data_IF_039163558527
#
_entry.id   IF_039163558527
#
_cell.length_a   1.000
_cell.length_b   1.000
_cell.length_c   1.000
_cell.angle_alpha   90.00
_cell.angle_beta   90.00
_cell.angle_gamma   90.00
#
_symmetry.space_group_name_H-M   'P 1'
#
loop_
_entity.id
_entity.type
_entity.pdbx_description
1 polymer ?
#
# COMPACT_ATOMS: atom_id res chain seq x y z
N UNK A 1 -38.87 -19.31 64.76
CA UNK A 1 -37.75 -19.71 64.97
C UNK A 1 -37.47 -20.49 63.84
N UNK A 2 -36.68 -20.77 62.85
CA UNK A 2 -35.28 -20.27 62.49
C UNK A 2 -35.60 -19.59 60.95
N UNK A 3 -35.10 -18.52 60.86
CA UNK A 3 -34.69 -17.73 59.43
C UNK A 3 -32.98 -17.78 59.23
N UNK A 4 -32.34 -18.42 58.73
CA UNK A 4 -30.77 -18.13 58.87
C UNK A 4 -29.82 -18.61 58.38
N UNK A 5 -30.26 -19.70 57.20
CA UNK A 5 -29.80 -20.28 56.03
C UNK A 5 -29.85 -19.85 54.93
N UNK A 6 -30.39 -19.03 54.45
CA UNK A 6 -30.19 -18.34 52.50
C UNK A 6 -29.55 -17.08 52.51
N UNK A 7 -28.88 -16.42 53.53
CA UNK A 7 -28.32 -15.40 52.85
C UNK A 7 -26.65 -15.31 52.98
N UNK A 8 -25.77 -16.54 52.48
CA UNK A 8 -24.71 -16.62 52.91
C UNK A 8 -24.26 -16.85 51.17
N UNK A 9 -24.90 -17.54 50.37
CA UNK A 9 -24.25 -17.66 48.83
C UNK A 9 -24.81 -16.67 47.76
N UNK A 10 -25.62 -15.72 47.77
CA UNK A 10 -26.01 -14.69 47.39
C UNK A 10 -24.43 -13.50 47.03
N UNK A 11 -24.06 -13.56 48.01
CA UNK A 11 -22.98 -12.36 48.22
C UNK A 11 -21.49 -13.06 47.77
N UNK A 12 -21.78 -14.00 47.42
CA UNK A 12 -20.48 -15.09 46.56
C UNK A 12 -20.53 -15.06 44.99
N UNK A 13 -21.76 -15.13 45.03
CA UNK A 13 -21.96 -14.49 43.19
C UNK A 13 -21.58 -13.17 42.72
N UNK A 14 -22.21 -12.49 43.73
CA UNK A 14 -22.29 -10.93 42.65
C UNK A 14 -20.91 -10.47 42.86
N UNK A 15 -19.78 -10.94 43.58
CA UNK A 15 -18.57 -10.52 43.75
C UNK A 15 -17.47 -11.06 42.66
N UNK A 16 -17.84 -12.07 41.72
CA UNK A 16 -16.88 -12.94 40.72
C UNK A 16 -17.39 -11.93 39.28
N UNK A 17 -18.81 -11.49 39.49
CA UNK A 17 -19.19 -10.62 38.21
C UNK A 17 -19.02 -9.34 37.57
N UNK A 18 -17.70 -8.78 38.47
CA UNK A 18 -17.62 -7.55 38.27
C UNK A 18 -16.06 -7.08 37.61
N UNK A 19 -15.39 -8.51 37.64
CA UNK A 19 -14.07 -8.63 36.46
C UNK A 19 -14.26 -8.80 35.31
N UNK A 20 -15.03 -9.00 34.79
CA UNK A 20 -15.32 -9.91 33.18
C UNK A 20 -15.66 -8.93 32.45
N UNK A 21 -15.73 -7.94 32.29
CA UNK A 21 -16.38 -6.56 31.46
C UNK A 21 -16.06 -5.71 31.06
N UNK A 22 -14.15 -5.43 30.92
CA UNK A 22 -13.64 -4.79 30.34
C UNK A 22 -12.70 -5.69 29.46
N UNK A 23 -12.79 -6.58 28.37
CA UNK A 23 -11.95 -6.65 27.85
C UNK A 23 -12.68 -7.35 26.43
N UNK A 24 -13.41 -6.89 25.73
CA UNK A 24 -14.34 -6.96 24.18
C UNK A 24 -14.10 -5.71 23.32
N UNK A 25 -13.24 -4.95 23.52
CA UNK A 25 -13.21 -3.43 22.97
C UNK A 25 -12.10 -3.68 21.93
N UNK A 26 -11.22 -4.17 22.24
CA UNK A 26 -10.03 -3.62 21.45
C UNK A 26 -9.20 -4.58 20.19
N UNK A 27 -10.16 -5.32 19.30
CA UNK A 27 -9.47 -6.13 18.19
C UNK A 27 -10.44 -6.06 17.08
N UNK A 28 -10.58 -4.40 16.62
CA UNK A 28 -11.50 -4.70 15.21
C UNK A 28 -10.31 -3.53 14.66
N UNK A 29 -8.72 -3.38 15.04
CA UNK A 29 -7.83 -3.28 14.41
C UNK A 29 -7.18 -3.65 13.70
N UNK A 30 -7.40 -4.49 12.69
CA UNK A 30 -6.55 -5.72 11.75
C UNK A 30 -6.85 -5.88 10.40
N UNK A 31 -6.12 -5.14 9.87
CA UNK A 31 -5.84 -5.46 8.09
C UNK A 31 -6.62 -4.43 7.37
N UNK A 32 -6.14 -3.00 7.54
CA UNK A 32 -5.96 -1.54 6.60
C UNK A 32 -4.73 -2.11 5.81
N UNK A 33 -4.58 -2.44 5.19
CA UNK A 33 -3.26 -2.50 4.38
C UNK A 33 -2.72 -0.47 3.90
N UNK A 34 -1.70 -0.29 4.63
CA UNK A 34 -1.00 0.72 5.14
C UNK A 34 -0.35 0.87 3.82
N UNK A 35 -1.17 1.48 2.70
CA UNK A 35 -1.00 1.93 0.81
C UNK A 35 -1.62 3.34 0.99
N UNK A 36 -0.95 4.61 1.48
CA UNK A 36 -1.75 5.76 1.28
C UNK A 36 -1.27 6.23 -0.18
N UNK A 37 -2.30 7.12 -0.73
CA UNK A 37 -1.84 7.97 -2.26
C UNK A 37 -0.22 8.62 -2.19
N UNK A 38 0.28 8.51 -2.70
CA UNK A 38 1.71 9.44 -2.86
C UNK A 38 1.66 10.43 -4.12
N UNK A 39 2.59 11.46 -4.01
CA UNK A 39 2.60 11.99 -5.42
C UNK A 39 4.56 12.02 -5.63
N UNK A 40 4.69 11.74 -6.87
CA UNK A 40 6.16 11.80 -7.35
C UNK A 40 5.99 12.28 -8.51
N UNK A 41 7.32 13.24 -8.92
CA UNK A 41 7.75 14.31 -10.30
C UNK A 41 7.54 13.08 -11.26
N UNK A 42 6.97 13.98 -12.54
CA UNK A 42 6.67 13.16 -13.74
C UNK A 42 8.42 12.44 -14.62
N UNK A 43 9.44 13.05 -13.98
CA UNK A 43 10.66 12.98 -13.96
C UNK A 43 11.21 11.53 -13.42
N UNK A 44 10.38 11.06 -12.39
CA UNK A 44 11.06 9.78 -11.42
C UNK A 44 9.85 8.63 -12.33
N UNK A 45 9.12 8.95 -12.78
CA UNK A 45 8.01 7.82 -13.86
C UNK A 45 8.79 7.57 -15.11
N UNK A 46 9.47 8.66 -15.74
CA UNK A 46 10.19 8.56 -16.99
C UNK A 46 11.18 7.76 -16.91
N UNK A 47 11.63 7.87 -15.53
CA UNK A 47 13.13 7.27 -15.16
C UNK A 47 12.48 5.65 -15.19
N UNK A 48 11.84 5.11 -14.94
CA UNK A 48 11.14 3.61 -14.47
C UNK A 48 10.87 3.29 -16.10
N UNK A 49 10.14 4.50 -16.89
CA UNK A 49 9.60 4.33 -18.35
C UNK A 49 10.71 3.53 -18.79
N UNK A 50 12.06 4.48 -19.37
CA UNK A 50 12.83 4.05 -20.11
C UNK A 50 13.43 2.45 -19.90
N UNK A 51 13.27 1.78 -18.87
CA UNK A 51 13.58 0.25 -19.06
C UNK A 51 12.49 -0.36 -20.20
N UNK A 52 11.08 0.52 -20.52
CA UNK A 52 10.71 -0.16 -21.57
C UNK A 52 10.45 1.29 -22.78
N UNK A 53 11.83 0.92 -23.51
CA UNK A 53 11.62 2.43 -24.55
C UNK A 53 10.67 3.02 -25.18
N UNK A 54 9.30 2.20 -25.54
CA UNK A 54 8.53 2.41 -26.27
C UNK A 54 7.26 3.05 -25.07
N UNK A 55 7.41 2.72 -24.30
CA UNK A 55 6.86 3.06 -23.01
C UNK A 55 6.73 5.05 -22.95
N UNK A 56 8.32 4.86 -22.54
CA UNK A 56 9.15 6.50 -22.43
C UNK A 56 8.94 6.94 -23.58
N UNK A 57 8.88 6.95 -25.00
CA UNK A 57 8.81 7.59 -26.35
C UNK A 57 7.08 7.81 -26.50
N UNK A 58 6.28 7.09 -26.02
CA UNK A 58 5.07 7.25 -25.25
C UNK A 58 4.29 8.43 -24.96
N UNK A 59 5.20 8.22 -23.49
CA UNK A 59 5.06 9.74 -22.53
C UNK A 59 5.39 10.57 -23.19
N UNK A 60 6.69 10.75 -23.51
CA UNK A 60 7.30 12.24 -24.27
C UNK A 60 6.55 12.61 -25.23
N UNK A 61 6.05 11.74 -26.25
CA UNK A 61 4.97 11.98 -27.15
C UNK A 61 3.01 12.97 -26.65
N UNK A 62 3.06 12.20 -25.14
CA UNK A 62 2.29 12.60 -25.18
C UNK A 62 2.32 14.16 -24.41
N UNK A 63 3.30 14.16 -23.43
CA UNK A 63 3.95 15.30 -23.29
C UNK A 63 3.72 16.64 -24.11
N UNK A 64 4.38 16.35 -25.39
CA UNK A 64 4.75 17.47 -26.37
C UNK A 64 3.51 17.83 -26.82
N UNK A 65 2.72 16.56 -27.24
CA UNK A 65 1.14 16.77 -27.67
C UNK A 65 0.76 17.89 -27.07
N UNK A 66 0.47 17.34 -25.81
CA UNK A 66 -0.42 18.44 -24.71
C UNK A 66 -0.09 19.97 -24.21
N UNK A 67 1.52 19.77 -24.72
CA UNK A 67 2.13 21.53 -24.90
C UNK A 67 2.40 21.62 -23.35
N UNK A 68 2.68 20.57 -22.17
CA UNK A 68 2.90 20.43 -20.62
C UNK A 68 3.98 20.66 -20.38
N UNK A 69 4.63 21.97 -19.95
CA UNK A 69 5.79 21.14 -19.20
C UNK A 69 6.66 20.45 -18.49
N UNK A 70 6.75 19.34 -18.76
CA UNK A 70 7.28 18.04 -18.02
C UNK A 70 7.73 18.12 -16.25
N UNK A 71 8.62 19.53 -16.23
CA UNK A 71 8.85 19.70 -14.92
C UNK A 71 7.62 20.19 -14.00
N UNK A 72 6.60 20.30 -14.15
CA UNK A 72 5.43 20.68 -13.77
C UNK A 72 4.63 19.27 -13.49
N UNK A 73 4.48 18.29 -14.27
CA UNK A 73 3.56 17.12 -14.16
C UNK A 73 4.14 16.37 -12.97
N UNK A 74 3.02 16.19 -12.13
CA UNK A 74 2.82 15.44 -11.02
C UNK A 74 2.11 14.38 -10.92
N UNK A 75 2.67 12.99 -10.76
CA UNK A 75 1.97 11.82 -11.14
C UNK A 75 1.59 11.32 -9.18
N UNK A 76 0.58 10.85 -9.47
CA UNK A 76 -0.01 9.53 -8.55
C UNK A 76 0.79 8.53 -8.57
N UNK A 77 0.74 7.95 -7.14
CA UNK A 77 1.25 6.32 -7.59
C UNK A 77 0.87 5.99 -5.35
N UNK A 78 0.76 4.53 -5.40
CA UNK A 78 0.79 3.92 -4.02
C UNK A 78 1.95 4.10 -3.31
N UNK A 79 1.66 4.76 -2.24
CA UNK A 79 2.97 5.22 -1.31
C UNK A 79 2.74 3.72 0.35
N UNK A 80 3.92 3.62 0.20
CA UNK A 80 4.06 1.81 0.87
C UNK A 80 4.50 2.78 1.88
N UNK A 81 3.48 2.03 3.12
CA UNK A 81 3.18 2.91 4.31
C UNK A 81 4.40 2.40 5.77
N UNK A 82 4.77 3.17 6.79
CA UNK A 82 5.60 2.76 7.61
C UNK A 82 6.15 1.57 8.08
N UNK A 83 5.10 0.74 7.95
CA UNK A 83 5.16 -1.19 8.31
C UNK A 83 6.02 -1.49 7.25
N UNK A 84 6.55 -1.28 6.36
CA UNK A 84 7.45 -1.49 5.48
C UNK A 84 9.23 -1.24 6.36
N UNK A 85 9.64 -1.80 6.71
CA UNK A 85 10.90 -1.63 7.42
C UNK A 85 11.61 -0.41 6.54
N UNK A 86 12.11 -1.01 5.12
CA UNK A 86 13.08 -0.40 4.30
C UNK A 86 12.65 0.21 3.29
N UNK A 87 11.03 0.08 2.96
CA UNK A 87 10.83 0.75 1.95
C UNK A 87 9.75 1.74 2.47
N UNK A 88 9.21 2.05 3.59
CA UNK A 88 8.74 3.10 3.87
C UNK A 88 8.50 4.15 3.58
N UNK A 89 7.61 4.49 2.69
CA UNK A 89 7.50 5.82 2.20
C UNK A 89 7.24 5.87 0.22
N UNK A 90 8.22 4.76 -0.11
CA UNK A 90 8.49 4.20 -1.34
C UNK A 90 7.36 3.77 -2.25
N UNK A 91 7.29 4.75 -3.16
CA UNK A 91 6.26 4.69 -4.07
C UNK A 91 6.24 3.97 -5.21
N UNK A 92 5.21 3.18 -5.70
CA UNK A 92 5.02 1.76 -6.58
C UNK A 92 3.61 2.31 -7.25
N UNK A 93 3.43 0.96 -8.22
CA UNK A 93 2.70 0.91 -9.09
C UNK A 93 1.19 0.77 -8.68
N UNK A 94 0.00 1.08 -9.59
CA UNK A 94 -0.08 1.90 -10.51
C UNK A 94 0.78 3.76 -10.50
N UNK A 95 1.27 4.07 -11.64
CA UNK A 95 1.18 5.50 -11.63
C UNK A 95 0.27 6.33 -12.66
N UNK A 96 -0.09 7.24 -11.73
CA UNK A 96 -1.37 8.32 -12.79
C UNK A 96 -0.75 9.21 -12.92
N UNK A 97 -0.96 9.77 -14.30
CA UNK A 97 -0.54 10.94 -14.09
C UNK A 97 -1.03 11.87 -14.50
N UNK A 98 -1.66 13.11 -15.04
CA UNK A 98 -2.40 14.01 -15.57
C UNK A 98 -1.68 14.88 -16.50
N UNK A 99 -1.22 14.16 -17.43
CA UNK A 99 -0.88 14.86 -18.86
C UNK A 99 -1.76 15.95 -19.71
N UNK A 100 -1.93 17.22 -19.49
CA UNK A 100 -2.63 18.02 -19.48
C UNK A 100 -4.11 17.86 -19.61
N UNK A 101 -4.73 17.48 -20.83
CA UNK A 101 -6.37 17.01 -20.57
C UNK A 101 -6.45 15.48 -20.41
N UNK A 102 -5.56 14.51 -20.28
CA UNK A 102 -5.70 13.11 -20.33
C UNK A 102 -5.14 12.82 -19.03
N UNK A 103 -5.74 11.59 -17.95
CA UNK A 103 -5.25 10.47 -17.52
C UNK A 103 -4.90 9.77 -17.55
N UNK A 104 -3.41 9.86 -17.54
CA UNK A 104 -2.84 8.08 -18.22
C UNK A 104 -2.17 7.05 -17.16
N UNK A 105 -2.59 6.41 -16.59
CA UNK A 105 -2.44 5.34 -16.03
C UNK A 105 -1.16 3.88 -16.65
N UNK A 106 -0.61 4.30 -15.46
CA UNK A 106 0.94 3.46 -15.95
C UNK A 106 0.84 1.77 -15.05
N UNK A 107 0.50 0.96 -15.43
CA UNK A 107 0.85 -0.23 -15.28
C UNK A 107 1.98 -1.44 -15.42
N UNK A 108 1.59 -2.47 -14.73
CA UNK A 108 3.01 -3.14 -14.63
C UNK A 108 3.14 -4.53 -13.72
N UNK A 109 4.27 -5.08 -13.81
CA UNK A 109 4.68 -5.84 -12.26
C UNK A 109 5.39 -5.28 -11.55
N UNK A 110 5.48 -5.35 -10.51
CA UNK A 110 5.96 -5.27 -9.19
C UNK A 110 6.94 -6.28 -8.48
N UNK A 111 8.70 -6.07 -8.40
CA UNK A 111 8.88 -7.26 -7.84
C UNK A 111 9.50 -6.85 -6.56
N UNK A 112 9.64 -7.11 -5.21
CA UNK A 112 9.47 -6.75 -3.97
C UNK A 112 11.17 -8.05 -4.22
N UNK A 113 12.38 -7.61 -3.56
CA UNK A 113 13.65 -7.69 -3.23
C UNK A 113 14.25 -7.91 -2.24
N UNK A 114 14.62 -9.20 -1.40
CA UNK A 114 15.75 -8.88 -0.30
C UNK A 114 16.87 -8.01 -0.47
N UNK A 115 17.68 -8.29 0.36
CA UNK A 115 18.95 -7.75 0.66
C UNK A 115 20.16 -7.84 -0.20
N UNK A 116 19.83 -9.28 -0.64
CA UNK A 116 20.56 -9.85 -1.63
C UNK A 116 20.23 -9.55 -3.01
N UNK A 117 19.29 -9.27 -3.39
CA UNK A 117 18.52 -8.83 -4.50
C UNK A 117 17.89 -10.31 -5.28
N UNK A 118 17.23 -11.14 -4.29
CA UNK A 118 16.55 -12.22 -4.63
C UNK A 118 15.06 -11.70 -4.37
N UNK A 119 14.20 -12.27 -5.65
CA UNK A 119 12.94 -11.66 -5.91
C UNK A 119 12.07 -12.86 -4.49
N UNK A 120 11.39 -12.13 -3.65
CA UNK A 120 10.73 -12.47 -2.73
C UNK A 120 9.02 -12.76 -3.23
N UNK A 121 8.86 -11.30 -3.68
CA UNK A 121 6.98 -11.32 -4.35
C UNK A 121 7.08 -10.70 -5.28
N UNK A 122 5.97 -11.10 -6.41
CA UNK A 122 6.06 -10.86 -7.63
C UNK A 122 4.45 -10.13 -7.63
N UNK A 123 3.83 -9.12 -7.79
CA UNK A 123 2.45 -8.39 -7.74
C UNK A 123 2.36 -8.34 -9.18
N UNK A 124 1.31 -8.40 -9.95
CA UNK A 124 1.17 -8.47 -11.16
C UNK A 124 0.01 -6.99 -11.18
N UNK A 125 0.21 -6.30 -12.58
CA UNK A 125 -1.21 -4.86 -12.75
C UNK A 125 -1.30 -3.88 -11.50
N UNK A 126 0.26 -3.91 -10.78
CA UNK A 126 0.05 -3.07 -9.45
C UNK A 126 -0.75 -3.26 -8.16
N UNK A 127 -1.56 -4.38 -8.53
CA UNK A 127 -2.43 -4.66 -7.28
C UNK A 127 -1.55 -4.86 -5.75
N UNK A 128 -0.67 -4.03 -5.18
CA UNK A 128 -0.36 -4.08 -3.71
C UNK A 128 -0.96 -4.53 -2.95
N UNK A 129 -2.49 -4.62 -2.81
CA UNK A 129 -3.42 -4.65 -1.93
C UNK A 129 -3.38 -5.95 -0.95
N UNK A 130 -3.21 -6.88 -1.98
CA UNK A 130 -2.83 -8.27 -1.30
C UNK A 130 -1.00 -8.51 -0.15
N UNK A 131 -0.42 -7.68 -0.40
CA UNK A 131 0.63 -8.00 -0.02
C UNK A 131 0.77 -8.54 1.76
N UNK A 132 1.54 -9.65 1.85
CA UNK A 132 1.73 -9.90 3.20
C UNK A 132 2.64 -9.24 4.04
N UNK A 133 2.07 -9.17 5.90
CA UNK A 133 3.75 -8.80 6.41
C UNK A 133 4.84 -9.51 6.68
N UNK A 134 5.01 -10.51 5.74
CA UNK A 134 6.34 -11.19 5.52
C UNK A 134 7.40 -10.32 4.49
N UNK A 135 5.94 -9.99 3.88
CA UNK A 135 6.90 -8.96 2.20
C UNK A 135 7.34 -7.95 3.22
N UNK A 136 6.96 -6.95 3.99
CA UNK A 136 6.96 -5.91 4.76
C UNK A 136 8.63 -5.47 5.69
N UNK A 137 8.65 -7.04 5.81
CA UNK A 137 10.07 -6.85 6.67
C UNK A 137 11.42 -7.18 5.88
N UNK A 138 11.18 -8.30 4.95
CA UNK A 138 12.32 -8.55 4.61
C UNK A 138 12.27 -7.67 2.97
N UNK A 139 11.59 -7.20 2.52
CA UNK A 139 12.18 -6.46 0.85
C UNK A 139 12.71 -5.36 1.40
N UNK A 140 13.89 -4.78 1.14
CA UNK A 140 14.18 -3.68 0.77
C UNK A 140 14.90 -3.19 -0.87
N UNK A 141 13.97 -3.50 -1.73
CA UNK A 141 13.84 -3.14 -2.93
C UNK A 141 12.89 -2.96 -3.86
N UNK A 142 12.39 -2.32 -4.66
CA UNK A 142 11.04 -2.87 -5.60
C UNK A 142 11.97 -2.74 -6.98
N UNK A 143 11.54 -3.21 -7.69
CA UNK A 143 11.67 -3.30 -9.22
C UNK A 143 10.78 -3.39 -9.87
N UNK A 144 10.39 -2.49 -11.04
CA UNK A 144 9.12 -2.53 -12.18
C UNK A 144 9.77 -3.34 -13.33
N UNK A 145 8.82 -4.14 -14.17
CA UNK A 145 8.83 -4.73 -14.80
C UNK A 145 7.45 -4.93 -15.92
N UNK A 146 7.95 -5.06 -17.20
CA UNK A 146 6.41 -5.08 -17.92
C UNK A 146 5.55 -4.35 -17.99
N UNK A 147 6.03 -2.66 -17.79
CA UNK A 147 5.35 -1.46 -17.98
C UNK A 147 4.97 -0.98 -19.23
N UNK A 148 3.43 -0.31 -19.06
CA UNK A 148 2.63 -0.41 -20.04
C UNK A 148 1.48 0.71 -19.56
N UNK A 149 0.91 1.42 -20.83
CA UNK A 149 -0.01 2.19 -20.38
C UNK A 149 -1.46 1.18 -20.17
N UNK A 150 -2.49 1.41 -19.30
CA UNK A 150 -3.43 1.08 -19.03
C UNK A 150 -4.22 1.44 -20.11
N UNK A 151 -4.70 0.16 -21.14
CA UNK A 151 -6.10 0.65 -21.81
C UNK A 151 -7.18 1.13 -21.14
N UNK A 152 -7.87 1.89 -21.52
CA UNK A 152 -9.00 2.99 -21.21
C UNK A 152 -10.15 1.58 -21.46
#
# INVERSE_FOLDING_TARGET
>A
MHQTEWRGDEARARRRLRIAAIALGAWLFSAAGAVAGGSLPFSDVLEHARAVPALAEQLEAMVAQEKVDPAELVCGATRLGNQWRHLGGERVLPFECEIGARTVVIDGVIEFLDAKGKVIVTVANGDATGITKAVFSNATAVRFSDLHLKPE
#
